data_IF_447191946719
#
_entry.id   IF_447191946719
#
_cell.length_a   1.000
_cell.length_b   1.000
_cell.length_c   1.000
_cell.angle_alpha   90.00
_cell.angle_beta   90.00
_cell.angle_gamma   90.00
#
_symmetry.space_group_name_H-M   'P 1'
#
loop_
_entity.id
_entity.type
_entity.pdbx_description
1 polymer ?
#
# COMPACT_ATOMS: atom_id res chain seq x y z
N UNK A 1 5.22 10.12 7.90
CA UNK A 1 4.05 9.52 6.85
C UNK A 1 3.59 8.23 7.44
N UNK A 2 2.41 8.49 7.67
CA UNK A 2 1.68 6.90 7.95
C UNK A 2 1.29 5.96 6.28
N UNK A 3 1.94 5.31 6.61
CA UNK A 3 1.57 4.15 5.60
C UNK A 3 0.88 2.75 5.98
N UNK A 4 -0.64 2.51 5.38
CA UNK A 4 -1.01 1.55 5.76
C UNK A 4 -0.94 0.36 4.19
N UNK A 5 -0.69 -0.69 4.96
CA UNK A 5 -0.91 -1.57 3.31
C UNK A 5 -1.61 -2.90 3.14
N UNK A 6 -2.41 -2.63 2.25
CA UNK A 6 -3.80 -4.25 2.73
C UNK A 6 -3.35 -4.97 1.56
N UNK A 7 -3.50 -6.17 2.12
CA UNK A 7 -2.44 -7.56 2.29
C UNK A 7 -3.94 -8.49 2.06
N UNK A 8 -3.56 -9.46 1.16
CA UNK A 8 -3.95 -10.91 1.59
C UNK A 8 -2.47 -12.13 1.23
N UNK A 9 -2.88 -13.16 1.68
CA UNK A 9 -1.79 -14.09 2.11
C UNK A 9 -1.39 -14.50 0.72
N UNK A 10 -2.42 -14.77 -0.50
CA UNK A 10 -1.03 -15.00 -1.85
C UNK A 10 -1.11 -13.80 -2.77
N UNK A 11 -0.42 -12.54 -2.24
CA UNK A 11 -0.50 -11.30 -3.20
C UNK A 11 1.23 -11.42 -3.41
N UNK A 12 1.40 -11.30 -4.89
CA UNK A 12 3.02 -11.25 -4.89
C UNK A 12 3.24 -9.82 -5.12
N UNK A 13 1.65 -8.95 -5.57
CA UNK A 13 2.11 -7.79 -5.42
C UNK A 13 2.49 -7.14 -3.99
N UNK A 14 1.96 -7.79 -3.16
CA UNK A 14 2.30 -7.31 -1.76
C UNK A 14 3.48 -7.35 -1.30
N UNK A 15 4.49 -8.43 -1.66
CA UNK A 15 5.34 -9.00 -1.41
C UNK A 15 6.58 -7.54 -1.97
N UNK A 16 6.27 -7.25 -3.01
CA UNK A 16 6.81 -6.13 -3.70
C UNK A 16 6.71 -5.06 -3.76
N UNK A 17 5.11 -4.63 -2.87
CA UNK A 17 5.23 -3.39 -2.02
C UNK A 17 6.22 -3.14 -1.08
N UNK A 18 5.88 -4.03 -0.17
CA UNK A 18 6.60 -4.15 1.51
C UNK A 18 8.14 -4.29 1.05
N UNK A 19 8.61 -4.89 0.33
CA UNK A 19 9.83 -5.06 -0.13
C UNK A 19 10.36 -3.76 -0.62
N UNK A 20 9.68 -2.64 -1.22
CA UNK A 20 10.01 -1.81 -1.95
C UNK A 20 9.99 -0.60 -0.72
N UNK A 21 9.09 -0.60 -0.11
CA UNK A 21 9.37 0.30 1.70
C UNK A 21 10.41 -0.43 2.44
N UNK A 22 10.52 -1.43 2.66
CA UNK A 22 11.45 -1.92 3.20
C UNK A 22 13.30 -1.39 3.07
N UNK A 23 13.35 -1.53 1.73
CA UNK A 23 13.98 -1.16 0.64
C UNK A 23 14.80 0.77 0.82
N UNK A 24 13.72 1.28 1.25
CA UNK A 24 13.70 2.46 1.09
C UNK A 24 13.76 3.46 2.15
N UNK A 25 13.39 2.68 3.74
CA UNK A 25 13.68 3.07 4.64
C UNK A 25 12.27 3.31 4.95
N UNK A 26 11.12 3.18 4.83
CA UNK A 26 9.58 3.75 4.96
C UNK A 26 9.55 2.89 5.94
N UNK A 27 8.84 2.97 7.04
CA UNK A 27 7.80 2.22 7.78
C UNK A 27 6.65 2.40 7.55
N UNK A 28 5.73 1.11 7.67
CA UNK A 28 4.13 0.98 7.05
C UNK A 28 3.57 -0.36 7.90
N UNK A 29 2.52 -0.01 8.19
CA UNK A 29 1.96 -1.24 9.23
C UNK A 29 1.07 -2.09 7.88
N UNK A 30 1.01 -3.62 7.55
CA UNK A 30 0.68 -4.15 7.16
C UNK A 30 -0.79 -4.69 7.34
N UNK A 31 -1.73 -4.70 7.06
CA UNK A 31 -2.88 -5.23 7.59
C UNK A 31 -3.48 -6.30 6.56
N UNK A 32 -3.65 -7.37 6.92
CA UNK A 32 -4.24 -8.74 6.55
C UNK A 32 -5.26 -8.20 6.22
N UNK A 33 -6.29 -8.27 4.90
CA UNK A 33 -8.00 -8.41 5.33
C UNK A 33 -8.07 -9.35 5.55
N UNK A 34 -7.85 -11.00 5.29
CA UNK A 34 -8.55 -11.81 5.81
C UNK A 34 -8.90 -11.92 7.77
N UNK A 35 -7.21 -12.21 8.00
CA UNK A 35 -7.10 -11.84 9.09
C UNK A 35 -7.82 -10.44 9.87
N UNK A 36 -7.61 -9.52 9.30
CA UNK A 36 -8.64 -8.76 9.89
C UNK A 36 -10.11 -8.63 9.52
N UNK A 37 -10.75 -9.42 9.01
CA UNK A 37 -11.43 -9.81 8.82
C UNK A 37 -12.46 -8.64 7.62
N UNK A 38 -11.73 -7.76 6.90
CA UNK A 38 -11.87 -6.79 6.10
C UNK A 38 -12.78 -7.34 4.82
N UNK A 39 -14.14 -7.40 4.86
CA UNK A 39 -14.40 -7.99 3.54
C UNK A 39 -13.64 -6.72 2.00
N UNK A 40 -14.02 -7.44 0.86
CA UNK A 40 -13.58 -6.62 -0.49
C UNK A 40 -14.48 -5.35 -0.55
N UNK A 41 -15.94 -5.50 0.15
CA UNK A 41 -16.73 -4.54 -0.20
C UNK A 41 -16.35 -3.25 0.81
N UNK A 42 -15.43 -3.50 1.90
CA UNK A 42 -15.44 -2.63 2.94
C UNK A 42 -14.30 -1.98 2.28
N UNK A 43 -13.33 -2.98 1.66
CA UNK A 43 -12.01 -2.73 1.37
C UNK A 43 -11.98 -1.19 0.42
N UNK A 44 -13.13 -2.01 -1.04
CA UNK A 44 -13.55 -1.13 -1.93
C UNK A 44 -13.80 0.95 -1.23
N UNK A 45 -14.65 0.63 -0.42
CA UNK A 45 -15.04 1.55 0.44
C UNK A 45 -13.68 2.53 0.61
N UNK A 46 -12.86 2.02 1.50
CA UNK A 46 -11.89 2.13 2.15
C UNK A 46 -10.77 3.22 1.01
N UNK A 47 -10.51 2.31 0.16
CA UNK A 47 -9.84 2.86 -1.11
C UNK A 47 -10.52 3.75 -2.30
N UNK A 48 -11.93 4.35 -1.94
CA UNK A 48 -12.71 4.65 -3.05
C UNK A 48 -13.23 4.58 -4.15
N UNK A 49 -13.13 3.00 -4.13
CA UNK A 49 -13.99 2.25 -5.98
C UNK A 49 -12.95 1.36 -6.58
N UNK A 50 -11.83 1.21 -5.30
CA UNK A 50 -11.27 -0.08 -6.11
C UNK A 50 -10.78 -1.10 -5.04
N UNK A 51 -10.69 -2.85 -5.68
CA UNK A 51 -11.05 -4.13 -4.58
C UNK A 51 -9.67 -4.74 -5.10
N UNK A 52 -8.39 -3.67 -5.70
CA UNK A 52 -7.15 -4.54 -5.82
C UNK A 52 -6.34 -4.77 -4.37
N UNK A 53 -5.53 -5.80 -4.51
CA UNK A 53 -4.04 -5.86 -3.36
C UNK A 53 -3.44 -5.90 -4.22
N UNK A 54 -2.03 -5.50 -3.61
CA UNK A 54 -2.30 -4.66 -2.23
C UNK A 54 -2.73 -3.38 -2.41
N UNK A 55 -3.33 -2.70 -0.97
CA UNK A 55 -4.00 -1.42 -1.51
C UNK A 55 -3.19 -0.42 -0.37
N UNK A 56 -2.76 0.69 -0.83
CA UNK A 56 -2.16 1.10 -0.36
C UNK A 56 -2.67 2.78 0.05
N UNK A 57 -2.56 3.21 1.78
CA UNK A 57 -3.33 3.95 1.94
C UNK A 57 -2.01 5.01 2.91
N UNK A 58 -1.85 5.80 2.27
CA UNK A 58 -0.66 7.32 2.81
C UNK A 58 -1.32 8.56 3.27
N UNK A 59 -1.23 8.56 4.88
CA UNK A 59 -1.56 9.74 5.61
C UNK A 59 -3.02 9.79 5.56
N UNK A 60 -4.11 8.44 5.45
CA UNK A 60 -5.14 8.37 5.27
C UNK A 60 -5.68 8.43 3.94
N UNK A 61 -4.94 9.11 2.64
CA UNK A 61 -5.62 9.04 1.24
C UNK A 61 -5.20 7.55 1.10
N UNK A 62 -6.04 7.05 -0.24
CA UNK A 62 -5.94 5.75 -0.84
C UNK A 62 -5.02 6.30 -2.26
N UNK A 63 -4.10 5.88 -2.44
CA UNK A 63 -3.28 5.95 -3.29
C UNK A 63 -3.86 4.57 -4.45
N UNK A 64 -3.79 3.88 -4.08
CA UNK A 64 -3.88 2.35 -4.95
C UNK A 64 -3.26 1.24 -4.56
N UNK A 65 -2.63 0.85 -6.29
CA UNK A 65 -1.70 -0.42 -5.81
C UNK A 65 -0.67 -0.18 -5.99
N UNK A 66 0.31 -1.31 -6.24
CA UNK A 66 1.87 -1.22 -6.27
C UNK A 66 2.34 -0.30 -7.39
N UNK A 67 1.75 -0.05 -8.46
CA UNK A 67 1.93 0.69 -9.49
C UNK A 67 2.25 2.29 -8.72
N UNK A 68 0.69 2.70 -8.72
CA UNK A 68 0.95 3.92 -7.81
C UNK A 68 1.78 4.28 -6.45
N UNK A 69 2.29 3.56 -5.83
CA UNK A 69 3.12 3.28 -4.85
C UNK A 69 4.57 3.53 -5.11
N UNK A 70 4.59 2.64 -6.05
CA UNK A 70 5.95 2.94 -7.44
C UNK A 70 6.22 4.20 -7.38
N UNK A 71 4.93 5.23 -7.95
CA UNK A 71 5.42 6.54 -8.73
C UNK A 71 5.78 6.89 -7.49
N UNK A 72 4.63 7.02 -6.34
CA UNK A 72 5.43 7.91 -5.20
C UNK A 72 6.57 7.82 -4.60
N UNK A 73 7.15 6.25 -4.77
CA UNK A 73 8.28 6.34 -3.79
C UNK A 73 9.30 6.80 -5.16
N UNK A 74 9.03 6.60 -5.59
CA UNK A 74 10.31 7.29 -7.13
C UNK A 74 10.13 8.97 -6.94
N UNK A 75 8.96 9.52 -7.03
CA UNK A 75 9.23 10.84 -6.80
C UNK A 75 9.81 11.64 -5.34
N UNK A 76 9.45 10.88 -4.33
CA UNK A 76 10.17 11.15 -3.18
C UNK A 76 11.77 11.04 -2.98
N UNK A 77 11.78 9.87 -3.94
CA UNK A 77 13.70 9.54 -3.94
C UNK A 77 14.12 10.78 -4.73
N UNK A 78 13.49 11.54 -5.35
CA UNK A 78 13.95 12.43 -6.70
C UNK A 78 13.90 13.55 -5.91
N UNK A 79 13.46 13.82 -4.89
CA UNK A 79 13.10 15.50 -4.19
C UNK A 79 14.32 14.69 -3.14
N UNK A 80 14.72 13.70 -2.49
CA UNK A 80 15.41 14.16 -1.27
C UNK A 80 16.91 14.20 -1.91
N UNK A 81 17.51 13.50 -3.28
CA UNK A 81 18.61 13.76 -4.13
C UNK A 81 18.82 15.04 -4.48
N UNK A 82 17.80 16.50 -3.86
CA UNK A 82 18.23 17.48 -4.12
C UNK A 82 18.85 18.03 -2.72
#
# INVERSE_FOLDING_TARGET
MNILVYTTEWCPGCVIAKKALKERGYDFTEIDIEVACISRTQLKEIMGGRMEVPSIVIDGKPIGGVNELMRIIWKLQVLDLR
#
